data_IF_923446629174
#
_entry.id   IF_923446629174
#
_cell.length_a   1.000
_cell.length_b   1.000
_cell.length_c   1.000
_cell.angle_alpha   90.00
_cell.angle_beta   90.00
_cell.angle_gamma   90.00
#
_symmetry.space_group_name_H-M   'P 1'
#
loop_
_entity.id
_entity.type
_entity.pdbx_description
1 polymer ?
#
# COMPACT_ATOMS: atom_id res chain seq x y z
N UNK A 1 16.86 -14.77 11.20
CA UNK A 1 15.63 -15.51 9.76
C UNK A 1 14.38 -14.98 10.04
N UNK A 2 13.93 -14.36 11.63
CA UNK A 2 12.92 -13.23 10.91
C UNK A 2 12.71 -12.20 10.32
N UNK A 3 13.42 -11.34 10.20
CA UNK A 3 13.81 -10.07 9.44
C UNK A 3 13.66 -10.39 7.73
N UNK A 4 13.89 -11.49 7.57
CA UNK A 4 14.03 -12.32 6.55
C UNK A 4 12.56 -12.30 5.92
N UNK A 5 12.10 -12.75 6.40
CA UNK A 5 10.22 -13.20 6.24
C UNK A 5 9.21 -12.04 6.12
N UNK A 6 9.90 -10.87 7.33
CA UNK A 6 9.09 -9.87 7.59
C UNK A 6 10.06 -8.57 5.80
N UNK A 7 10.62 -8.85 5.32
CA UNK A 7 11.37 -8.34 4.39
C UNK A 7 10.89 -8.29 3.07
N UNK A 8 10.45 -10.15 3.17
CA UNK A 8 9.86 -10.48 1.84
C UNK A 8 8.46 -9.95 1.82
N UNK A 9 7.59 -10.11 2.72
CA UNK A 9 6.37 -9.80 3.33
C UNK A 9 6.48 -8.39 3.04
N UNK A 10 7.02 -7.39 3.27
CA UNK A 10 6.81 -6.09 3.19
C UNK A 10 7.18 -5.83 1.50
N UNK A 11 8.43 -6.70 0.66
CA UNK A 11 8.52 -6.02 -0.85
C UNK A 11 7.48 -6.61 -1.46
N UNK A 12 6.71 -8.24 -1.30
CA UNK A 12 5.32 -8.39 -1.94
C UNK A 12 4.64 -7.55 -2.06
N UNK A 13 4.49 -6.58 -0.88
CA UNK A 13 3.48 -5.80 -0.22
C UNK A 13 3.53 -4.52 -1.37
N UNK A 14 4.94 -4.11 -1.34
CA UNK A 14 5.28 -2.78 -2.35
C UNK A 14 5.01 -3.14 -3.64
N UNK A 15 5.25 -4.29 -3.96
CA UNK A 15 5.36 -5.33 -5.88
C UNK A 15 3.89 -4.73 -6.03
N UNK A 16 2.89 -5.31 -5.27
CA UNK A 16 1.35 -5.36 -4.98
C UNK A 16 1.11 -3.76 -4.95
N UNK A 17 1.24 -3.26 -4.63
CA UNK A 17 1.02 -1.15 -5.39
C UNK A 17 1.41 -1.03 -6.32
N UNK A 18 2.93 -1.30 -6.90
CA UNK A 18 2.77 -0.95 -8.29
C UNK A 18 2.81 -1.53 -9.07
N UNK A 19 2.05 -2.50 -9.41
CA UNK A 19 1.18 -3.52 -10.39
C UNK A 19 0.20 -3.10 -10.04
N UNK A 20 -0.77 -2.91 -9.10
CA UNK A 20 -2.14 -2.85 -9.07
C UNK A 20 -2.16 -1.06 -9.29
N UNK A 21 -1.67 -0.09 -9.12
CA UNK A 21 -1.77 1.12 -9.39
C UNK A 21 -1.20 1.27 -11.45
N UNK A 22 0.07 0.62 -11.65
CA UNK A 22 -0.12 0.03 -13.06
C UNK A 22 -0.72 0.18 -13.93
N UNK A 23 -1.95 -1.09 -13.66
CA UNK A 23 -2.85 -1.57 -13.78
C UNK A 23 -4.23 -0.60 -14.19
N UNK A 24 -4.36 0.07 -13.07
CA UNK A 24 -5.28 1.15 -13.26
C UNK A 24 -4.82 2.13 -13.66
N UNK A 25 -4.12 2.56 -14.07
CA UNK A 25 -3.14 3.24 -14.88
C UNK A 25 -3.46 3.51 -16.45
N UNK A 26 -3.03 1.81 -16.55
CA UNK A 26 -3.59 1.45 -18.00
C UNK A 26 -5.01 1.65 -17.92
N UNK A 27 -5.96 1.07 -17.42
CA UNK A 27 -7.27 0.77 -17.38
C UNK A 27 -7.74 2.56 -17.58
N UNK A 28 -7.19 3.12 -17.04
CA UNK A 28 -7.34 5.17 -16.84
C UNK A 28 -6.60 5.48 -17.97
N UNK A 29 -6.07 5.01 -18.91
CA UNK A 29 -5.49 5.76 -20.33
C UNK A 29 -6.42 6.42 -20.97
N UNK A 30 -7.86 6.44 -21.35
CA UNK A 30 -8.62 7.01 -21.85
C UNK A 30 -8.93 8.13 -21.10
N UNK A 31 -9.62 8.31 -19.64
CA UNK A 31 -10.08 9.35 -18.83
C UNK A 31 -8.83 10.65 -18.38
N UNK A 32 -7.71 9.80 -18.82
CA UNK A 32 -6.08 10.46 -18.68
C UNK A 32 -5.84 11.53 -19.82
N UNK A 33 -6.69 10.74 -21.16
CA UNK A 33 -6.40 11.56 -22.12
C UNK A 33 -7.09 12.63 -22.55
N UNK A 34 -8.81 12.21 -22.07
CA UNK A 34 -9.55 13.14 -21.83
C UNK A 34 -9.29 14.32 -21.08
N UNK A 35 -8.84 14.43 -19.81
CA UNK A 35 -8.21 15.61 -19.32
C UNK A 35 -6.77 16.20 -19.33
N UNK A 36 -6.19 15.49 -20.11
CA UNK A 36 -5.11 16.00 -21.33
C UNK A 36 -5.72 17.39 -22.20
N UNK A 37 -6.72 16.82 -22.96
CA UNK A 37 -7.19 17.69 -23.87
C UNK A 37 -8.36 18.67 -22.94
N UNK A 38 -8.61 18.33 -21.98
CA UNK A 38 -9.40 19.85 -20.91
C UNK A 38 -7.84 20.74 -20.90
N UNK A 39 -6.29 20.18 -21.29
CA UNK A 39 -5.57 21.05 -20.52
C UNK A 39 -4.90 20.93 -19.19
N UNK A 40 -5.39 19.60 -18.61
CA UNK A 40 -4.22 19.15 -17.36
C UNK A 40 -2.76 18.83 -18.39
N UNK A 41 -2.06 19.34 -17.43
CA UNK A 41 -0.60 19.02 -17.02
C UNK A 41 -0.11 18.26 -16.82
N UNK A 42 1.04 17.15 -17.42
CA UNK A 42 1.70 15.86 -16.92
C UNK A 42 1.88 16.22 -15.51
N UNK A 43 2.52 17.38 -14.54
CA UNK A 43 2.91 17.45 -13.61
C UNK A 43 1.51 17.04 -12.84
N UNK A 44 0.37 17.84 -12.85
CA UNK A 44 -1.06 17.59 -12.52
C UNK A 44 -2.04 16.44 -12.38
N UNK A 45 -1.14 15.16 -13.80
CA UNK A 45 -1.61 14.43 -13.74
C UNK A 45 -0.71 12.96 -12.68
N UNK A 46 0.52 13.61 -12.51
CA UNK A 46 1.01 12.96 -11.75
C UNK A 46 0.93 13.08 -10.59
N UNK A 47 0.45 14.03 -9.93
CA UNK A 47 -0.11 14.60 -8.59
C UNK A 47 -1.07 13.92 -8.46
N UNK A 48 -2.17 13.81 -9.21
CA UNK A 48 -3.57 13.20 -8.56
C UNK A 48 -3.41 11.35 -8.75
N UNK A 49 -2.45 11.10 -9.36
CA UNK A 49 -1.77 9.53 -9.10
C UNK A 49 -0.93 9.27 -7.92
N UNK A 50 -0.54 10.06 -7.36
CA UNK A 50 0.14 10.41 -6.37
C UNK A 50 -0.78 10.29 -5.48
N UNK A 51 -1.54 11.62 -5.23
CA UNK A 51 -2.14 11.48 -4.04
C UNK A 51 -3.82 10.24 -3.87
N UNK A 52 -3.33 10.04 -4.94
CA UNK A 52 -4.51 8.56 -4.88
C UNK A 52 -2.99 6.91 -4.43
N UNK A 53 -2.25 7.02 -4.55
CA UNK A 53 -1.23 6.18 -3.89
C UNK A 53 -0.98 6.42 -2.56
N UNK A 54 -0.88 7.55 -2.07
CA UNK A 54 -0.73 7.99 -0.64
C UNK A 54 -1.75 7.46 0.01
N UNK A 55 -3.15 8.38 -0.46
CA UNK A 55 -4.44 7.73 -0.08
C UNK A 55 -4.56 6.50 0.70
N UNK A 56 -4.44 5.62 -0.39
CA UNK A 56 -4.21 3.87 -0.71
C UNK A 56 -3.38 3.34 1.12
N UNK A 57 -2.51 4.24 0.70
CA UNK A 57 -1.06 3.75 1.35
C UNK A 57 -1.23 4.15 3.26
N UNK A 58 -1.76 5.80 3.53
CA UNK A 58 -2.25 6.51 4.45
C UNK A 58 -3.45 5.32 4.86
N UNK A 59 -3.97 5.02 4.39
CA UNK A 59 -5.56 4.62 4.77
C UNK A 59 -5.32 2.52 5.21
N UNK A 60 -4.11 2.39 4.64
CA UNK A 60 -3.76 1.04 4.42
C UNK A 60 -2.56 0.79 5.91
N UNK A 61 -2.10 1.81 6.14
CA UNK A 61 -0.69 1.82 7.15
C UNK A 61 -2.14 1.76 8.50
N UNK A 62 -3.07 2.73 8.67
CA UNK A 62 -3.53 2.79 9.74
C UNK A 62 -4.32 1.89 9.92
N UNK A 63 -5.21 1.26 8.85
CA UNK A 63 -6.15 0.29 9.16
C UNK A 63 -5.21 -0.86 9.61
N UNK A 64 -4.43 -0.95 8.67
CA UNK A 64 -3.11 -2.35 9.32
C UNK A 64 -2.70 -1.98 10.61
N UNK A 65 -1.91 -1.16 11.19
CA UNK A 65 -1.96 -0.77 12.47
C UNK A 65 -2.65 -0.89 13.61
N UNK A 66 -4.26 -0.63 13.64
CA UNK A 66 -5.26 -0.51 14.48
C UNK A 66 -5.62 -2.44 14.44
N UNK A 67 -5.58 -2.75 13.25
CA UNK A 67 -5.90 -4.43 13.17
C UNK A 67 -4.68 -5.27 13.37
N UNK A 68 -3.21 -4.77 13.58
CA UNK A 68 -2.82 -5.16 13.85
C UNK A 68 -2.29 -5.51 15.50
N UNK A 69 -2.06 -4.04 15.92
CA UNK A 69 -2.60 -4.04 17.84
C UNK A 69 -3.80 -4.71 18.43
N UNK A 70 -4.97 -4.82 17.18
CA UNK A 70 -5.97 -5.17 18.07
C UNK A 70 -6.07 -6.99 18.03
N UNK A 71 -5.37 -7.32 16.68
CA UNK A 71 -4.88 -8.57 16.87
C UNK A 71 -3.83 -8.83 17.94
N UNK A 72 -2.82 -8.49 18.33
CA UNK A 72 -1.66 -8.62 18.95
C UNK A 72 -2.57 -8.82 20.78
N UNK A 73 -3.50 -8.28 20.93
CA UNK A 73 -3.86 -8.12 22.22
C UNK A 73 -4.73 -9.06 22.57
N UNK A 74 -4.94 -9.55 21.47
CA UNK A 74 -6.53 -10.41 20.92
C UNK A 74 -5.75 -11.89 20.74
N UNK A 75 -4.52 -12.38 20.91
CA UNK A 75 -3.98 -13.39 20.61
C UNK A 75 -3.98 -14.31 21.80
N UNK A 76 -3.94 -13.82 23.16
CA UNK A 76 -4.05 -14.73 24.56
C UNK A 76 -5.29 -15.43 24.34
N UNK A 77 -6.68 -15.06 23.28
CA UNK A 77 -7.76 -15.43 23.27
C UNK A 77 -8.39 -16.16 22.05
N UNK A 78 -7.18 -15.36 20.78
CA UNK A 78 -7.79 -16.84 19.82
C UNK A 78 -7.07 -17.85 19.87
N UNK A 79 -5.87 -17.87 20.29
CA UNK A 79 -4.87 -18.89 19.98
C UNK A 79 -5.55 -20.05 21.17
N UNK A 80 -6.22 -19.96 22.47
CA UNK A 80 -6.73 -21.33 23.29
C UNK A 80 -8.29 -21.87 22.08
N UNK A 81 -9.08 -20.82 21.72
CA UNK A 81 -9.83 -20.61 20.79
C UNK A 81 -9.73 -22.15 19.55
N UNK A 82 -8.72 -21.59 19.13
CA UNK A 82 -8.26 -22.41 17.87
C UNK A 82 -7.51 -23.72 18.29
N UNK A 83 -7.46 -23.96 19.58
CA UNK A 83 -6.83 -25.57 19.90
C UNK A 83 -5.19 -25.15 19.44
N UNK A 84 -4.93 -24.01 19.72
CA UNK A 84 -3.27 -23.91 19.19
C UNK A 84 -2.39 -23.74 20.74
N UNK A 85 -3.10 -23.92 21.72
CA UNK A 85 -2.21 -23.15 23.06
C UNK A 85 -0.83 -24.48 23.21
N UNK A 86 -0.28 -24.32 24.06
CA UNK A 86 1.32 -24.94 24.37
C UNK A 86 0.75 -24.61 25.64
N UNK A 87 0.29 -25.75 26.24
CA UNK A 87 -0.08 -25.70 27.51
C UNK A 87 0.50 -24.73 28.94
N UNK A 88 -0.61 -23.95 28.84
CA UNK A 88 -0.38 -23.18 29.87
C UNK A 88 0.18 -21.56 29.99
N UNK A 89 0.88 -21.63 28.63
CA UNK A 89 1.86 -20.67 28.83
C UNK A 89 1.33 -19.13 28.04
N UNK A 90 0.70 -18.02 29.15
CA UNK A 90 0.32 -16.43 28.46
C UNK A 90 1.36 -16.70 27.87
N UNK A 91 1.25 -16.24 25.94
CA UNK A 91 2.42 -14.72 25.28
C UNK A 91 2.54 -13.91 26.49
N UNK A 92 3.66 -13.15 26.41
CA UNK A 92 4.12 -11.84 27.32
C UNK A 92 3.89 -10.94 25.43
N UNK A 93 2.43 -10.61 25.52
CA UNK A 93 2.48 -9.77 24.36
C UNK A 93 3.03 -8.12 24.68
N UNK A 94 4.25 -7.71 24.34
CA UNK A 94 4.87 -6.42 24.93
C UNK A 94 4.53 -5.81 23.50
N UNK A 95 3.10 -4.56 23.75
CA UNK A 95 3.41 -3.66 22.37
C UNK A 95 4.09 -2.29 22.86
N UNK A 96 4.99 -2.09 22.13
CA UNK A 96 5.96 -0.92 22.21
C UNK A 96 4.78 0.23 21.32
N UNK A 97 4.40 1.32 21.89
CA UNK A 97 3.73 1.88 20.99
C UNK A 97 4.35 2.93 20.06
N UNK A 98 6.05 2.97 20.62
CA UNK A 98 7.04 3.87 19.18
C UNK A 98 6.99 2.66 18.32
N UNK A 99 7.42 1.49 18.20
CA UNK A 99 7.59 0.88 17.62
C UNK A 99 6.67 0.77 16.47
N UNK A 100 5.19 0.87 16.62
CA UNK A 100 3.97 0.82 16.23
C UNK A 100 4.38 1.78 14.98
N UNK A 101 4.35 3.08 15.98
CA UNK A 101 4.47 4.15 15.14
C UNK A 101 5.45 4.61 13.56
N UNK A 102 6.96 3.72 14.41
CA UNK A 102 8.02 3.53 13.30
C UNK A 102 7.47 2.45 11.92
N UNK A 103 6.80 2.15 12.67
CA UNK A 103 6.65 1.00 11.26
C UNK A 103 5.74 1.12 11.00
N UNK A 104 4.58 1.99 11.20
CA UNK A 104 3.48 2.92 10.31
C UNK A 104 4.15 4.03 9.43
N UNK A 105 5.17 4.66 9.69
CA UNK A 105 5.60 5.71 9.19
C UNK A 105 6.95 5.10 7.94
N UNK A 106 7.28 4.36 8.37
CA UNK A 106 7.96 3.71 7.53
C UNK A 106 7.36 2.90 6.28
N UNK A 107 6.10 2.34 6.64
CA UNK A 107 5.29 1.83 5.50
C UNK A 107 4.58 2.63 4.58
N UNK A 108 4.62 4.16 5.52
CA UNK A 108 3.89 4.60 4.02
C UNK A 108 4.79 5.20 3.39
N UNK A 109 5.94 5.77 4.03
CA UNK A 109 7.16 5.81 3.09
C UNK A 109 7.24 4.96 1.78
N UNK A 110 7.20 3.79 2.21
CA UNK A 110 7.52 2.77 0.90
C UNK A 110 6.64 3.06 0.07
N UNK A 111 5.16 2.89 0.84
CA UNK A 111 4.06 2.87 -0.18
C UNK A 111 3.99 4.14 -0.72
N UNK A 112 4.46 5.28 -0.40
CA UNK A 112 4.82 6.10 -1.47
C UNK A 112 6.14 6.34 -2.17
N UNK A 113 6.84 5.93 -2.41
CA UNK A 113 8.34 5.88 -2.95
C UNK A 113 7.44 4.58 -4.40
N UNK A 114 7.19 3.60 -3.49
CA UNK A 114 6.32 2.70 -4.54
C UNK A 114 5.32 3.35 -5.50
N UNK A 115 4.47 4.39 -4.95
CA UNK A 115 3.18 4.99 -6.43
C UNK A 115 3.98 6.17 -6.85
N UNK A 116 5.35 6.47 -6.77
CA UNK A 116 5.96 7.03 -7.64
C UNK A 116 6.56 6.87 -9.08
N UNK A 117 6.63 5.33 -8.76
CA UNK A 117 6.90 4.87 -10.31
C UNK A 117 5.53 4.93 -11.58
N UNK A 118 4.65 4.41 -10.84
CA UNK A 118 3.60 3.61 -11.78
C UNK A 118 2.96 5.74 -11.86
N UNK A 119 3.20 6.82 -11.10
CA UNK A 119 2.41 8.07 -10.97
C UNK A 119 3.52 8.62 -12.58
N UNK A 120 4.49 8.32 -12.37
CA UNK A 120 5.93 9.03 -13.07
C UNK A 120 5.05 8.08 -15.00
N UNK A 121 4.81 7.05 -14.81
CA UNK A 121 4.70 6.37 -16.06
C UNK A 121 3.02 6.64 -16.66
N UNK A 122 2.41 6.88 -15.75
CA UNK A 122 1.01 7.59 -16.06
C UNK A 122 1.02 8.56 -16.42
N UNK A 123 2.00 9.83 -16.24
CA UNK A 123 1.75 11.03 -16.95
C UNK A 123 2.83 11.48 -18.32
N UNK A 124 3.37 10.16 -18.06
CA UNK A 124 4.53 9.70 -19.59
C UNK A 124 3.61 8.96 -20.79
N UNK A 125 2.29 8.36 -20.31
CA UNK A 125 1.35 7.91 -21.08
C UNK A 125 0.87 8.83 -22.60
N UNK A 126 1.07 8.61 -23.36
CA UNK A 126 0.61 9.65 -24.57
C UNK A 126 -0.51 9.21 -25.02
N UNK A 127 -1.31 10.35 -25.36
CA UNK A 127 -3.25 10.21 -25.54
C UNK A 127 -3.42 9.54 -26.95
N UNK A 128 -2.24 9.80 -27.67
CA UNK A 128 -2.85 8.91 -29.16
C UNK A 128 -3.21 7.32 -29.52
N UNK A 129 -2.38 6.65 -28.60
CA UNK A 129 -2.50 5.07 -28.13
C UNK A 129 -3.76 5.02 -27.77
N UNK A 130 -3.87 5.37 -26.60
CA UNK A 130 -5.13 5.80 -25.90
C UNK A 130 -6.08 5.65 -26.20
N UNK A 131 -6.53 5.91 -27.55
CA UNK A 131 -7.68 6.18 -29.00
C UNK A 131 -7.72 5.40 -29.96
N UNK A 132 -6.07 4.73 -30.06
CA UNK A 132 -6.32 3.89 -31.06
C UNK A 132 -6.69 2.35 -30.74
N UNK A 133 -7.24 2.19 -29.17
CA UNK A 133 -7.21 0.67 -28.47
C UNK A 133 -8.69 0.88 -28.14
N UNK A 134 -9.84 1.69 -28.15
CA UNK A 134 -11.23 1.85 -28.20
C UNK A 134 -11.47 1.72 -29.72
#
# INVERSE_FOLDING_TARGET
MMGLLLSLIVAVAAFNIITSLGLLVMEKQGEVAILKTQGLTRRQIMALFMVQGASAGIIGALLGAVLGVVLATQLNTIMPALGLMLDGGSLPVDIEPMQVVVIALVAMVIALLSTLYPSWRAAAAQPAEALRYE
#
